data_IF_682185274651
#
_entry.id   IF_682185274651
#
_cell.length_a   1.000
_cell.length_b   1.000
_cell.length_c   1.000
_cell.angle_alpha   90.00
_cell.angle_beta   90.00
_cell.angle_gamma   90.00
#
_symmetry.space_group_name_H-M   'P 1'
#
loop_
_entity.id
_entity.type
_entity.pdbx_description
1 polymer ?
#
# COMPACT_ATOMS: atom_id res chain seq x y z
N UNK A 1 6.04 -17.59 36.35
CA UNK A 1 6.97 -17.92 34.92
C UNK A 1 5.45 -17.59 33.61
N UNK A 2 4.99 -16.71 33.46
CA UNK A 2 4.20 -16.09 32.39
C UNK A 2 4.45 -16.40 31.01
N UNK A 3 4.40 -17.34 29.99
CA UNK A 3 5.06 -17.40 28.75
C UNK A 3 4.26 -15.82 28.56
N UNK A 4 5.00 -14.72 27.51
CA UNK A 4 4.42 -13.65 26.88
C UNK A 4 3.68 -13.91 26.00
N UNK A 5 2.59 -13.92 25.99
CA UNK A 5 1.57 -14.02 24.52
C UNK A 5 2.03 -13.37 23.27
N UNK A 6 2.53 -14.00 22.62
CA UNK A 6 2.84 -13.67 21.28
C UNK A 6 1.84 -12.56 20.70
N UNK A 7 1.24 -11.69 21.23
CA UNK A 7 0.43 -10.59 21.01
C UNK A 7 0.37 -10.31 19.46
N UNK A 8 0.33 -11.16 18.26
CA UNK A 8 -0.26 -10.61 17.09
C UNK A 8 -1.14 -9.71 16.80
N UNK A 9 -1.26 -8.61 15.74
CA UNK A 9 -2.24 -7.58 15.64
C UNK A 9 -2.36 -7.85 14.12
N UNK A 10 -3.28 -7.62 13.61
CA UNK A 10 -3.94 -7.28 11.99
C UNK A 10 -3.83 -5.62 11.66
N UNK A 11 -2.91 -5.52 10.64
CA UNK A 11 -2.79 -3.98 9.88
C UNK A 11 -4.26 -3.66 10.06
N UNK A 12 -4.41 -2.34 10.12
CA UNK A 12 -5.09 -1.32 9.23
C UNK A 12 -4.25 -0.42 8.48
N UNK A 13 -5.46 -0.61 7.40
CA UNK A 13 -5.18 -0.28 6.32
C UNK A 13 -5.96 0.89 5.36
N UNK A 14 -5.44 2.41 5.57
CA UNK A 14 -5.96 3.05 4.79
C UNK A 14 -5.49 3.61 3.42
N UNK A 15 -5.98 4.02 2.31
CA UNK A 15 -5.74 4.35 1.17
C UNK A 15 -6.66 5.63 0.82
N UNK A 16 -6.34 6.55 0.37
CA UNK A 16 -7.42 7.36 -0.16
C UNK A 16 -8.30 7.03 -1.28
N UNK A 17 -9.61 7.21 -1.38
CA UNK A 17 -10.37 7.13 -1.83
C UNK A 17 -10.44 7.55 -3.26
N UNK A 18 -9.62 8.68 -3.67
CA UNK A 18 -9.57 9.67 -4.93
C UNK A 18 -8.29 10.28 -5.11
N UNK A 19 -7.72 10.17 -6.29
CA UNK A 19 -6.52 11.05 -6.23
C UNK A 19 -6.43 10.81 -7.94
N UNK A 20 -7.07 12.16 -7.96
CA UNK A 20 -7.16 12.90 -9.77
C UNK A 20 -5.63 13.19 -9.72
N UNK A 21 -5.40 12.38 -11.12
CA UNK A 21 -4.07 12.60 -11.70
C UNK A 21 -4.43 13.69 -12.90
N UNK A 22 -3.26 15.12 -12.59
CA UNK A 22 -3.38 15.48 -13.41
C UNK A 22 -2.46 15.18 -14.73
N UNK A 23 -3.03 15.55 -16.07
CA UNK A 23 -2.37 15.47 -17.36
C UNK A 23 -0.96 15.93 -17.36
N UNK A 24 0.20 15.29 -17.44
CA UNK A 24 1.93 15.72 -17.39
C UNK A 24 2.58 16.37 -16.13
N UNK A 25 1.56 15.93 -14.64
CA UNK A 25 2.44 15.41 -13.70
C UNK A 25 2.73 14.14 -13.15
N UNK A 26 3.59 14.07 -12.26
CA UNK A 26 3.79 13.28 -11.28
C UNK A 26 3.04 12.97 -10.07
N UNK A 27 2.06 12.06 -9.73
CA UNK A 27 1.27 12.00 -8.60
C UNK A 27 1.78 11.26 -7.53
N UNK A 28 1.87 11.24 -5.96
CA UNK A 28 2.06 10.37 -5.40
C UNK A 28 0.63 10.32 -4.55
N UNK A 29 0.38 8.79 -4.47
CA UNK A 29 -0.35 8.25 -3.58
C UNK A 29 0.29 7.23 -2.46
N UNK A 30 -0.50 7.47 -1.24
CA UNK A 30 -0.04 6.85 -0.01
C UNK A 30 -0.78 6.23 0.55
N UNK A 31 -0.58 5.05 1.00
CA UNK A 31 -0.78 3.50 1.74
C UNK A 31 -0.55 3.68 3.05
N UNK A 32 -1.51 3.90 4.00
CA UNK A 32 -1.27 4.05 5.40
C UNK A 32 -1.83 2.82 5.98
N UNK A 33 -0.56 2.64 6.57
CA UNK A 33 -0.46 0.90 7.60
C UNK A 33 -0.05 0.87 8.82
N UNK A 34 -1.09 0.10 9.85
CA UNK A 34 -0.90 1.07 11.14
C UNK A 34 -1.18 -0.10 12.20
N UNK A 35 -0.62 0.06 13.34
CA UNK A 35 -1.55 -0.72 14.32
C UNK A 35 -0.96 -2.42 14.47
N UNK A 36 -0.20 -2.93 13.17
CA UNK A 36 0.01 -4.42 13.00
C UNK A 36 1.48 -4.75 14.32
N UNK A 37 1.66 -6.28 14.48
CA UNK A 37 2.50 -6.86 14.84
C UNK A 37 2.51 -8.03 14.55
N UNK A 38 3.98 -9.02 14.21
CA UNK A 38 5.05 -8.39 14.39
C UNK A 38 5.49 -7.63 13.10
N UNK A 39 6.84 -6.81 12.99
CA UNK A 39 7.30 -6.16 12.15
C UNK A 39 7.26 -6.36 10.59
N UNK A 40 6.88 -7.77 10.48
CA UNK A 40 7.27 -7.89 9.47
C UNK A 40 5.60 -7.62 8.52
N UNK A 41 5.70 -6.82 7.17
CA UNK A 41 5.02 -6.25 6.56
C UNK A 41 5.06 -5.84 5.18
N UNK A 42 4.86 -7.07 4.39
CA UNK A 42 5.44 -6.55 2.98
C UNK A 42 3.95 -5.98 2.21
N UNK A 43 4.44 -4.99 1.59
CA UNK A 43 3.47 -4.08 0.73
C UNK A 43 3.97 -4.20 -0.65
N UNK A 44 2.82 -4.13 -1.89
CA UNK A 44 3.13 -4.47 -3.31
C UNK A 44 1.73 -3.80 -3.62
N UNK A 45 1.97 -2.90 -5.04
CA UNK A 45 1.19 -1.98 -5.77
C UNK A 45 0.41 -2.41 -6.83
N UNK A 46 -0.39 -2.50 -6.76
CA UNK A 46 -1.05 -3.03 -8.38
C UNK A 46 -1.71 -1.57 -9.08
N UNK A 47 -1.33 -1.51 -10.23
CA UNK A 47 -2.68 -0.30 -10.94
C UNK A 47 -3.35 -1.58 -11.66
N UNK A 48 -4.75 -0.73 -12.03
CA UNK A 48 -5.53 -1.47 -12.64
C UNK A 48 -6.25 -1.03 -13.82
N UNK A 49 -6.01 -1.10 -14.68
CA UNK A 49 -6.29 -0.29 -16.25
C UNK A 49 -7.93 -1.54 -17.13
N UNK A 50 -9.53 -0.71 -16.60
CA UNK A 50 -10.44 -1.99 -17.27
C UNK A 50 -10.06 -3.51 -16.33
N UNK A 51 -9.77 -4.54 -17.53
CA UNK A 51 -9.66 -5.89 -16.91
C UNK A 51 -8.01 -6.09 -16.90
N UNK A 52 -7.46 -5.27 -17.49
CA UNK A 52 -5.66 -5.17 -17.32
C UNK A 52 -5.12 -5.20 -15.94
N UNK A 53 -4.41 -5.48 -15.09
CA UNK A 53 -4.20 -5.69 -13.72
C UNK A 53 -2.43 -5.51 -13.89
N UNK A 54 -1.73 -5.11 -13.53
CA UNK A 54 -0.05 -4.61 -13.76
C UNK A 54 0.53 -4.22 -11.78
N UNK A 55 1.69 -5.22 -12.35
CA UNK A 55 2.28 -4.78 -10.85
C UNK A 55 3.10 -3.24 -11.02
N UNK A 56 3.25 -2.70 -10.15
CA UNK A 56 3.79 -1.25 -9.99
C UNK A 56 5.06 -1.80 -9.49
N UNK A 57 6.21 -0.50 -9.53
CA UNK A 57 7.45 -0.91 -9.66
C UNK A 57 8.60 -1.11 -10.59
N UNK A 58 7.83 -1.87 -11.46
CA UNK A 58 8.29 -2.65 -12.39
C UNK A 58 8.10 -2.30 -13.56
N UNK A 59 9.20 -1.02 -13.38
CA UNK A 59 9.38 -0.45 -14.66
C UNK A 59 9.03 1.18 -14.64
N UNK A 60 9.72 1.87 -15.60
CA UNK A 60 9.81 3.65 -15.49
C UNK A 60 8.08 4.36 -15.38
N UNK A 61 7.40 3.80 -15.31
CA UNK A 61 6.11 4.32 -15.53
C UNK A 61 5.09 4.02 -14.22
N UNK A 62 6.02 3.70 -13.21
CA UNK A 62 5.72 3.75 -11.62
C UNK A 62 7.22 3.30 -10.49
N UNK A 63 7.09 4.12 -9.60
CA UNK A 63 7.91 4.62 -8.12
C UNK A 63 7.46 3.70 -7.53
N UNK A 64 7.74 3.21 -6.18
CA UNK A 64 6.92 2.43 -5.27
C UNK A 64 8.59 2.83 -4.26
N UNK A 65 7.26 3.27 -3.23
CA UNK A 65 8.96 3.71 -1.92
C UNK A 65 7.88 3.19 -0.69
N UNK A 66 8.14 1.92 0.29
CA UNK A 66 8.33 1.72 1.31
C UNK A 66 8.80 2.46 2.14
N UNK A 67 7.89 3.15 3.53
CA UNK A 67 9.14 3.92 4.52
C UNK A 67 9.44 2.61 5.44
N UNK A 68 10.20 3.07 6.52
CA UNK A 68 10.78 1.79 7.52
C UNK A 68 9.67 1.95 8.56
N UNK A 69 9.44 0.91 9.07
CA UNK A 69 7.80 0.36 9.84
C UNK A 69 8.50 1.43 11.63
N UNK A 70 7.56 2.12 11.62
CA UNK A 70 8.20 2.74 12.76
C UNK A 70 7.11 2.27 14.28
N UNK A 71 8.01 2.00 15.29
CA UNK A 71 7.65 1.74 16.63
C UNK A 71 6.43 2.26 17.72
N UNK A 72 5.13 1.98 17.61
CA UNK A 72 4.57 2.84 18.10
C UNK A 72 4.87 2.15 19.88
N UNK A 73 3.70 3.50 20.97
CA UNK A 73 4.11 2.88 22.29
C UNK A 73 3.20 2.60 22.63
N UNK A 74 2.44 1.66 21.86
CA UNK A 74 1.46 1.00 22.51
C UNK A 74 2.29 -0.60 21.66
N UNK A 75 3.21 -1.08 21.69
CA UNK A 75 4.20 -2.03 21.01
C UNK A 75 3.79 -2.28 19.79
N UNK A 76 2.97 -1.92 18.76
CA UNK A 76 2.69 -2.20 17.35
C UNK A 76 3.74 -1.59 17.02
N UNK A 77 3.58 -1.57 15.16
CA UNK A 77 4.79 -1.23 14.51
C UNK A 77 3.03 -0.08 12.95
N UNK A 78 3.70 0.51 12.88
CA UNK A 78 3.31 1.49 11.87
C UNK A 78 3.97 1.81 10.32
N UNK A 79 3.83 1.89 9.36
CA UNK A 79 4.75 2.38 7.78
C UNK A 79 3.57 2.86 6.80
N UNK A 80 4.24 3.75 5.94
CA UNK A 80 3.52 4.61 5.24
C UNK A 80 4.59 3.72 3.46
N UNK A 81 3.55 3.50 2.94
CA UNK A 81 4.10 3.05 1.21
C UNK A 81 3.50 4.26 0.48
N UNK A 82 4.68 4.52 -0.26
CA UNK A 82 3.78 5.46 -1.46
C UNK A 82 3.81 4.66 -3.04
N UNK A 83 2.74 5.27 -3.93
CA UNK A 83 3.32 4.75 -5.42
C UNK A 83 3.30 6.45 -6.08
N UNK A 84 3.95 6.72 -6.77
CA UNK A 84 4.55 7.50 -7.55
C UNK A 84 3.62 7.22 -9.20
N UNK A 85 3.34 8.01 -9.74
CA UNK A 85 2.32 7.97 -11.24
C UNK A 85 3.33 8.38 -11.83
N UNK A 86 3.33 8.35 -12.99
CA UNK A 86 4.39 9.05 -14.29
C UNK A 86 2.99 9.53 -14.73
N UNK A 87 2.53 10.68 -15.73
CA UNK A 87 1.78 10.77 -16.38
C UNK A 87 1.48 10.18 -17.61
N UNK A 88 2.50 9.99 -17.91
CA UNK A 88 2.64 8.70 -19.35
C UNK A 88 2.11 7.15 -18.88
N UNK A 89 1.51 6.84 -17.37
CA UNK A 89 1.29 6.00 -17.27
C UNK A 89 -0.35 6.46 -17.40
N UNK A 90 -0.81 6.97 -16.84
CA UNK A 90 -2.49 8.35 -16.96
C UNK A 90 -2.68 8.38 -18.43
N UNK A 91 -2.84 7.74 -19.51
CA UNK A 91 -3.29 7.23 -20.53
C UNK A 91 -4.59 6.92 -20.66
N UNK A 92 -5.62 7.82 -21.09
CA UNK A 92 -6.87 7.80 -21.03
C UNK A 92 -7.69 6.83 -19.93
N UNK A 93 -8.09 7.14 -18.62
CA UNK A 93 -9.28 7.01 -17.96
C UNK A 93 -8.86 6.89 -16.40
N UNK A 94 -9.62 6.26 -15.58
CA UNK A 94 -9.79 5.99 -14.37
C UNK A 94 -9.00 5.21 -13.60
N UNK A 95 -7.85 5.42 -13.96
CA UNK A 95 -6.63 4.09 -13.18
C UNK A 95 -6.92 3.86 -11.68
N UNK A 96 -7.23 2.51 -11.36
CA UNK A 96 -7.69 1.99 -10.42
C UNK A 96 -5.73 1.53 -9.45
N UNK A 97 -5.97 2.04 -8.15
CA UNK A 97 -4.55 2.03 -7.24
C UNK A 97 -5.07 0.55 -6.20
N UNK A 98 -4.16 -0.44 -6.20
CA UNK A 98 -4.35 -1.16 -5.30
C UNK A 98 -3.22 -1.41 -4.05
N UNK A 99 -3.19 -0.94 -3.36
CA UNK A 99 -2.08 -1.27 -1.88
C UNK A 99 -2.87 -2.73 -1.66
N UNK A 100 -1.84 -3.63 -1.74
CA UNK A 100 -1.73 -5.03 -1.37
C UNK A 100 -0.93 -5.38 -0.12
N UNK A 101 -1.52 -5.88 0.90
CA UNK A 101 -0.45 -6.05 2.04
C UNK A 101 -0.81 -7.27 2.69
N UNK A 102 0.80 -7.82 3.18
CA UNK A 102 1.27 -9.17 3.51
C UNK A 102 1.04 -9.07 4.70
N UNK A 103 0.57 -9.96 5.80
CA UNK A 103 0.84 -10.18 7.00
C UNK A 103 0.47 -11.59 7.52
N UNK A 104 1.49 -12.00 8.67
CA UNK A 104 0.81 -13.12 8.90
C UNK A 104 -0.41 -13.33 9.20
N UNK A 105 -1.34 -12.57 9.65
CA UNK A 105 -2.69 -12.44 10.63
C UNK A 105 -3.47 -13.00 9.47
N UNK A 106 -3.00 -12.30 8.13
CA UNK A 106 -4.01 -12.88 6.67
C UNK A 106 -3.75 -14.22 6.21
N UNK A 107 -4.64 -14.74 6.00
CA UNK A 107 -4.61 -16.35 5.26
C UNK A 107 -4.55 -16.00 3.70
N UNK A 108 -4.69 -14.40 3.26
CA UNK A 108 -4.72 -13.95 1.83
C UNK A 108 -4.25 -12.73 1.83
N UNK A 109 -3.28 -12.61 1.23
CA UNK A 109 -2.53 -11.03 1.04
C UNK A 109 -4.27 -9.91 0.76
N UNK A 110 -4.29 -8.93 1.80
CA UNK A 110 -5.01 -7.89 1.97
C UNK A 110 -4.99 -7.18 0.89
N UNK A 111 -5.96 -6.99 -0.25
CA UNK A 111 -5.93 -5.63 -0.99
C UNK A 111 -6.87 -4.58 -0.31
N UNK A 112 -6.15 -3.47 -0.53
CA UNK A 112 -7.03 -2.31 -0.46
C UNK A 112 -7.25 -1.29 -1.87
N UNK A 113 -7.81 -1.24 -2.15
CA UNK A 113 -8.54 0.13 -3.20
C UNK A 113 -8.88 1.20 -3.09
N UNK A 114 -8.29 2.29 -3.82
CA UNK A 114 -8.80 3.80 -3.84
C UNK A 114 -9.07 4.12 -5.26
N UNK A 115 -10.20 4.76 -5.62
CA UNK A 115 -10.46 5.15 -6.64
C UNK A 115 -9.49 6.31 -6.83
N UNK A 116 -9.56 6.87 -8.46
CA UNK A 116 -8.29 7.96 -8.45
C UNK A 116 -8.90 9.06 -9.28
#
# INVERSE_FOLDING_TARGET
>A
MTCPSLVIRTPSVLLPDKAAVTEGEEKTIQCVITGFYPKKVLVTWHIQNGSNTVQAGVGHLSRVCTEMADHNPDGTYSTRSGITLHSSAVIDGEIHVICRVEHQTYSWPYNRSGFC
#
